data_IF_919316994789
#
_entry.id   IF_919316994789
#
_cell.length_a   1.000
_cell.length_b   1.000
_cell.length_c   1.000
_cell.angle_alpha   90.00
_cell.angle_beta   90.00
_cell.angle_gamma   90.00
#
_symmetry.space_group_name_H-M   'P 1'
#
loop_
_entity.id
_entity.type
_entity.pdbx_description
1 polymer ?
#
# COMPACT_ATOMS: atom_id res chain seq x y z
N UNK A 1 3.81 46.84 -12.36
CA UNK A 1 4.44 46.21 -12.22
C UNK A 1 4.89 45.76 -11.18
N UNK A 2 5.40 46.96 -10.04
CA UNK A 2 5.47 46.48 -9.03
C UNK A 2 4.80 45.68 -7.71
N UNK A 3 3.99 45.78 -7.38
CA UNK A 3 2.77 45.30 -6.87
C UNK A 3 2.73 43.95 -6.59
N UNK A 4 2.89 43.20 -8.16
CA UNK A 4 3.06 41.42 -7.61
C UNK A 4 4.45 40.83 -7.55
N UNK A 5 5.35 42.08 -7.64
CA UNK A 5 6.63 41.48 -7.33
C UNK A 5 6.88 41.14 -5.10
N UNK A 6 5.89 42.35 -4.71
CA UNK A 6 6.08 42.90 -3.63
C UNK A 6 5.33 41.79 -2.61
N UNK A 7 4.03 41.44 -3.44
CA UNK A 7 2.76 40.07 -3.07
C UNK A 7 3.81 38.98 -2.90
N UNK A 8 4.58 38.40 -4.20
CA UNK A 8 5.20 37.81 -4.18
C UNK A 8 5.99 37.51 -2.77
N UNK A 9 7.29 38.55 -2.75
CA UNK A 9 8.04 38.53 -2.00
C UNK A 9 7.10 38.29 -0.27
N UNK A 10 6.41 38.55 -0.10
CA UNK A 10 5.62 38.96 1.33
C UNK A 10 5.28 36.96 1.70
N UNK A 11 4.62 36.52 0.08
CA UNK A 11 4.19 35.29 0.40
C UNK A 11 5.29 34.02 0.09
N UNK A 12 6.11 34.41 -0.19
CA UNK A 12 7.79 33.80 0.22
C UNK A 12 7.94 33.36 1.50
N UNK A 13 8.21 35.36 2.54
CA UNK A 13 8.73 35.18 3.68
C UNK A 13 8.04 34.35 4.17
N UNK A 14 6.37 34.37 4.29
CA UNK A 14 5.78 33.31 5.24
C UNK A 14 5.61 32.08 5.03
N UNK A 15 5.89 31.52 3.73
CA UNK A 15 6.42 29.99 3.69
C UNK A 15 7.71 29.72 4.31
N UNK A 16 8.75 30.59 4.74
CA UNK A 16 9.91 30.23 5.24
C UNK A 16 9.65 30.15 6.47
N UNK A 17 8.85 29.89 7.52
CA UNK A 17 8.32 29.64 8.70
C UNK A 17 8.27 28.43 9.10
N UNK A 18 7.72 27.96 7.86
CA UNK A 18 7.29 26.39 8.18
C UNK A 18 8.26 25.34 7.19
N UNK A 19 9.42 25.45 6.85
CA UNK A 19 10.47 24.95 6.66
C UNK A 19 11.54 24.42 7.63
N UNK A 20 11.43 23.06 8.20
CA UNK A 20 12.63 21.80 8.72
C UNK A 20 13.67 22.03 7.81
N UNK A 21 14.79 22.69 8.40
CA UNK A 21 15.92 22.68 8.01
C UNK A 21 16.02 21.30 7.37
N UNK A 22 16.32 21.13 6.29
CA UNK A 22 16.59 19.75 5.78
C UNK A 22 18.11 19.57 6.39
N UNK A 23 18.52 18.10 7.21
CA UNK A 23 19.52 18.05 8.03
C UNK A 23 20.58 18.23 6.80
N UNK A 24 21.88 19.14 7.32
CA UNK A 24 22.38 19.55 6.30
C UNK A 24 24.05 18.57 7.06
N UNK A 25 23.75 17.18 7.00
CA UNK A 25 24.29 16.30 6.64
C UNK A 25 24.98 16.13 5.01
N UNK A 26 26.20 16.55 4.67
CA UNK A 26 26.67 16.21 3.45
C UNK A 26 26.22 14.76 2.56
N UNK A 27 26.53 13.59 3.95
CA UNK A 27 25.90 12.66 3.36
C UNK A 27 24.45 12.05 3.84
N UNK A 28 23.94 11.55 2.86
CA UNK A 28 22.49 10.98 3.13
C UNK A 28 22.63 10.06 3.76
N UNK A 29 21.48 9.83 5.23
CA UNK A 29 21.79 8.73 6.01
C UNK A 29 21.38 7.35 5.36
N UNK A 30 22.17 6.17 5.79
CA UNK A 30 22.27 4.61 4.47
C UNK A 30 20.89 4.50 4.63
N UNK A 31 19.87 4.27 5.42
CA UNK A 31 18.66 4.42 5.96
C UNK A 31 18.14 5.00 4.38
N UNK A 32 18.14 6.27 4.22
CA UNK A 32 17.14 7.05 3.20
C UNK A 32 17.55 6.33 1.78
N UNK A 33 18.41 5.74 1.53
CA UNK A 33 19.38 4.97 0.02
C UNK A 33 18.52 4.08 0.01
N UNK A 34 18.24 3.14 1.05
CA UNK A 34 16.96 2.21 0.80
C UNK A 34 15.77 2.13 0.96
N UNK A 35 15.65 3.15 1.70
CA UNK A 35 13.78 3.80 1.40
C UNK A 35 13.30 4.31 0.28
N UNK A 36 14.53 4.96 -0.70
CA UNK A 36 14.56 5.84 -1.92
C UNK A 36 14.38 4.13 -3.39
N UNK A 37 15.58 3.35 -2.44
CA UNK A 37 14.99 2.26 -4.05
C UNK A 37 13.48 1.62 -3.67
N UNK A 38 12.63 1.90 -2.36
CA UNK A 38 11.82 0.86 -2.10
C UNK A 38 10.56 2.06 -2.63
N UNK A 39 11.07 2.78 -2.35
CA UNK A 39 9.79 4.12 -3.36
C UNK A 39 10.08 3.98 -5.12
N UNK A 40 11.56 4.00 -5.46
CA UNK A 40 10.97 3.51 -7.13
C UNK A 40 10.41 2.29 -7.60
N UNK A 41 10.49 1.02 -6.59
CA UNK A 41 10.10 -0.11 -6.79
C UNK A 41 8.32 0.38 -6.50
N UNK A 42 7.75 0.76 -5.48
CA UNK A 42 6.61 0.98 -5.87
C UNK A 42 5.74 2.36 -6.30
N UNK A 43 6.68 3.51 -6.71
CA UNK A 43 6.30 3.72 -7.66
C UNK A 43 6.37 3.75 -9.08
N UNK A 44 6.66 2.71 -9.54
CA UNK A 44 7.08 2.45 -10.81
C UNK A 44 5.67 2.40 -11.62
N UNK A 45 5.34 2.99 -12.75
CA UNK A 45 4.21 3.53 -13.77
C UNK A 45 3.78 1.76 -14.41
N UNK A 46 3.30 0.61 -13.74
CA UNK A 46 3.57 -0.50 -14.40
C UNK A 46 2.10 -0.89 -13.97
N UNK A 47 1.21 0.04 -13.60
CA UNK A 47 -0.19 -0.23 -13.98
C UNK A 47 -0.72 -1.56 -12.57
N UNK A 48 0.11 -1.91 -12.06
CA UNK A 48 -0.33 -3.14 -10.88
C UNK A 48 -0.52 -2.10 -9.86
N UNK A 49 -1.69 -3.03 -9.24
CA UNK A 49 -2.23 -2.61 -7.56
C UNK A 49 -0.89 -2.97 -6.98
N UNK A 50 -1.46 -1.88 -5.80
CA UNK A 50 -0.52 -1.93 -4.73
C UNK A 50 0.44 -3.02 -4.03
N UNK A 51 -1.15 -3.91 -3.81
CA UNK A 51 -0.96 -5.56 -3.39
C UNK A 51 -0.24 -6.64 -4.08
N UNK A 52 -0.23 -5.98 -5.67
CA UNK A 52 0.76 -6.86 -6.28
C UNK A 52 2.58 -6.41 -6.81
N UNK A 53 2.55 -5.16 -6.01
CA UNK A 53 3.84 -4.18 -6.57
C UNK A 53 5.04 -4.80 -5.81
N UNK A 54 5.24 -5.22 -4.76
CA UNK A 54 6.12 -6.09 -3.88
C UNK A 54 6.89 -7.24 -5.00
N UNK A 55 5.88 -7.63 -6.35
CA UNK A 55 6.47 -8.41 -6.94
C UNK A 55 6.09 -10.40 -7.08
N UNK A 56 6.88 -11.11 -7.56
CA UNK A 56 6.44 -12.46 -8.08
C UNK A 56 5.96 -13.17 -6.50
N UNK A 57 5.94 -12.96 -5.23
CA UNK A 57 5.79 -13.44 -3.74
C UNK A 57 4.28 -12.87 -3.57
N UNK A 58 4.38 -11.40 -3.70
CA UNK A 58 2.65 -10.81 -3.73
C UNK A 58 1.74 -11.88 -4.28
N UNK A 59 2.40 -12.44 -5.89
CA UNK A 59 1.22 -12.78 -6.63
C UNK A 59 0.76 -14.16 -5.94
N UNK A 60 2.05 -15.01 -5.47
CA UNK A 60 1.68 -16.37 -4.96
C UNK A 60 0.67 -16.09 -3.36
N UNK A 61 1.08 -15.30 -2.81
CA UNK A 61 0.52 -15.11 -1.59
C UNK A 61 -0.95 -14.81 -2.16
N UNK A 62 -1.64 -14.05 -2.85
CA UNK A 62 -3.08 -13.63 -3.23
C UNK A 62 -3.48 -14.59 -3.10
N UNK A 63 -2.75 -15.55 -4.42
CA UNK A 63 -3.25 -17.11 -5.17
C UNK A 63 -3.71 -17.83 -3.93
N UNK A 64 -2.50 -18.38 -2.96
CA UNK A 64 -2.94 -19.05 -2.08
C UNK A 64 -4.30 -18.23 -1.00
N UNK A 65 -4.05 -17.03 -0.56
CA UNK A 65 -5.14 -16.53 0.70
C UNK A 65 -6.38 -16.40 -0.41
N UNK A 66 -6.68 -16.23 -1.71
CA UNK A 66 -8.03 -16.37 -1.89
C UNK A 66 -8.30 -18.01 -2.55
N UNK A 67 -7.41 -18.86 -2.74
CA UNK A 67 -8.35 -19.87 -2.56
C UNK A 67 -8.21 -20.81 -1.31
N UNK A 68 -7.65 -20.34 -0.01
CA UNK A 68 -8.36 -20.77 1.06
C UNK A 68 -9.46 -20.53 1.28
N UNK A 69 -9.74 -18.61 0.93
CA UNK A 69 -10.92 -18.57 1.21
C UNK A 69 -12.27 -18.93 0.63
N UNK A 70 -11.81 -19.81 -0.68
CA UNK A 70 -13.07 -20.12 -1.81
C UNK A 70 -13.26 -21.62 -0.74
N UNK A 71 -12.39 -22.24 -0.22
CA UNK A 71 -12.25 -23.62 0.14
C UNK A 71 -13.21 -23.39 1.88
N UNK A 72 -12.73 -22.06 2.24
CA UNK A 72 -13.74 -21.88 3.68
C UNK A 72 -15.09 -21.37 3.35
N UNK A 73 -15.38 -20.82 2.31
CA UNK A 73 -16.85 -20.52 1.59
C UNK A 73 -17.18 -21.76 1.59
N UNK A 74 -16.62 -22.44 1.01
CA UNK A 74 -17.29 -23.90 0.23
C UNK A 74 -17.74 -25.06 1.67
N UNK A 75 -16.75 -24.77 2.62
CA UNK A 75 -17.13 -25.62 3.90
C UNK A 75 -18.16 -24.99 4.63
N UNK A 76 -18.19 -23.95 4.72
CA UNK A 76 -19.26 -23.45 5.33
C UNK A 76 -21.09 -23.77 4.50
N UNK A 77 -20.74 -23.16 3.30
CA UNK A 77 -21.93 -24.19 2.79
C UNK A 77 -22.06 -25.71 3.03
N UNK A 78 -21.24 -26.13 2.49
CA UNK A 78 -21.18 -27.69 3.27
C UNK A 78 -22.04 -27.74 4.56
N UNK A 79 -21.27 -27.00 5.69
CA UNK A 79 -21.50 -27.43 6.98
C UNK A 79 -23.25 -26.59 6.98
N UNK A 80 -23.42 -25.56 6.41
CA UNK A 80 -24.76 -25.13 6.73
C UNK A 80 -25.99 -25.91 5.98
N UNK A 81 -25.90 -27.02 5.14
CA UNK A 81 -26.58 -28.20 4.46
C UNK A 81 -26.66 -29.10 5.31
N UNK A 82 -25.53 -30.02 5.81
CA UNK A 82 -25.45 -30.51 6.86
C UNK A 82 -26.61 -30.54 7.91
N UNK A 83 -26.48 -29.31 8.43
CA UNK A 83 -26.96 -29.13 9.65
C UNK A 83 -28.67 -28.75 9.14
N UNK A 84 -29.15 -27.93 8.30
CA UNK A 84 -29.99 -27.72 7.93
C UNK A 84 -30.84 -28.99 7.20
N UNK A 85 -30.01 -30.03 6.55
CA UNK A 85 -30.57 -31.44 6.01
C UNK A 85 -30.22 -32.33 6.80
N UNK A 86 -30.83 -32.85 7.66
CA UNK A 86 -30.43 -33.65 8.69
C UNK A 86 -30.20 -35.29 7.72
N UNK A 87 -29.21 -36.01 7.28
CA UNK A 87 -29.26 -37.19 7.06
C UNK A 87 -29.91 -38.18 7.32
N UNK A 88 -30.73 -38.92 6.74
CA UNK A 88 -31.83 -40.48 7.16
C UNK A 88 -30.96 -41.29 8.31
N UNK A 89 -31.17 -41.32 9.48
CA UNK A 89 -30.09 -42.35 10.09
C UNK A 89 -30.01 -43.48 9.54
N UNK A 90 -28.65 -44.08 9.04
CA UNK A 90 -28.34 -45.19 8.55
C UNK A 90 -28.51 -46.19 9.52
N UNK A 91 -29.57 -46.68 10.16
CA UNK A 91 -30.06 -48.16 10.42
C UNK A 91 -29.08 -49.34 10.18
#
# INVERSE_FOLDING_TARGET
MFANNVARLMVQNSRQFSRTSAASSAEVAEGYKQLKHIQAKFQKPDGKPVFLKGGPVDNVLFGITSVLCLVGIAGMGKLIYDLSYPKPNDE
#
